data_IF_026434837006
#
_entry.id   IF_026434837006
#
_cell.length_a   1.000
_cell.length_b   1.000
_cell.length_c   1.000
_cell.angle_alpha   90.00
_cell.angle_beta   90.00
_cell.angle_gamma   90.00
#
_symmetry.space_group_name_H-M   'P 1'
#
loop_
_entity.id
_entity.type
_entity.pdbx_description
1 polymer ?
#
# COMPACT_ATOMS: atom_id res chain seq x y z
N UNK A 1 1.46 -6.59 25.33
CA UNK A 1 2.04 -5.48 24.09
C UNK A 1 1.47 -5.65 22.94
N UNK A 2 1.23 -4.49 22.12
CA UNK A 2 0.02 -4.31 20.62
C UNK A 2 1.44 -4.89 20.05
N UNK A 3 1.41 -5.74 19.29
CA UNK A 3 2.73 -5.93 17.98
C UNK A 3 3.17 -4.21 17.59
N UNK A 4 4.66 -4.46 17.29
CA UNK A 4 5.27 -2.72 15.88
C UNK A 4 4.23 -3.36 14.61
N UNK A 5 3.72 -2.62 14.26
CA UNK A 5 3.56 -2.56 13.13
C UNK A 5 4.92 -2.39 12.15
N UNK A 6 4.39 -3.76 10.68
CA UNK A 6 5.24 -3.74 10.12
C UNK A 6 5.07 -2.81 8.84
N UNK A 7 6.39 -2.78 7.96
CA UNK A 7 6.52 -1.96 6.92
C UNK A 7 5.75 -2.54 5.46
N UNK A 8 4.40 -1.99 4.84
CA UNK A 8 4.36 -2.71 4.00
C UNK A 8 4.91 -1.94 2.18
N UNK A 9 5.24 -2.37 1.79
CA UNK A 9 5.78 -1.76 0.51
C UNK A 9 4.67 -2.03 -0.90
N UNK A 10 3.75 -1.23 -1.15
CA UNK A 10 2.86 -1.24 -2.48
C UNK A 10 3.32 -0.69 -3.64
N UNK A 11 3.54 -1.31 -4.49
CA UNK A 11 4.10 -1.68 -5.76
C UNK A 11 2.82 -1.27 -6.16
N UNK A 12 2.35 -0.01 -7.14
CA UNK A 12 0.94 -0.28 -8.55
C UNK A 12 1.73 -0.82 -9.69
N UNK A 13 0.45 -1.24 -10.22
CA UNK A 13 1.48 -1.98 -11.86
C UNK A 13 1.96 -0.74 -12.47
N UNK A 14 3.09 -1.22 -13.29
CA UNK A 14 3.30 -0.65 -14.15
C UNK A 14 2.53 -0.12 -15.05
N UNK A 15 3.22 1.62 -15.13
CA UNK A 15 2.36 2.79 -15.53
C UNK A 15 0.97 3.18 -14.77
N UNK A 16 0.70 2.55 -13.80
CA UNK A 16 -0.44 3.10 -12.80
C UNK A 16 0.23 3.72 -11.91
N UNK A 17 -0.77 4.90 -11.45
CA UNK A 17 -0.54 5.71 -10.17
C UNK A 17 -0.87 5.45 -8.99
N UNK A 18 -2.01 4.28 -9.19
CA UNK A 18 -2.79 3.26 -8.31
C UNK A 18 -2.66 2.25 -7.95
N UNK A 19 -2.92 1.86 -7.06
CA UNK A 19 -3.73 -0.13 -6.72
C UNK A 19 -5.19 -0.21 -7.03
N UNK A 20 -5.11 -1.00 -7.85
CA UNK A 20 -6.92 -1.08 -7.35
C UNK A 20 -6.70 -3.06 -7.05
N UNK A 21 -7.28 -3.39 -6.04
CA UNK A 21 -7.25 -5.07 -5.96
C UNK A 21 -8.47 -5.58 -5.11
N UNK A 22 -9.16 -6.31 -5.47
CA UNK A 22 -10.38 -7.10 -4.99
C UNK A 22 -10.02 -8.45 -4.71
N UNK A 23 -10.38 -8.74 -3.83
CA UNK A 23 -10.34 -10.19 -2.77
C UNK A 23 -11.69 -10.82 -2.50
N UNK A 24 -11.44 -11.70 -2.56
CA UNK A 24 -12.70 -12.95 -2.26
C UNK A 24 -12.31 -14.14 -1.89
N UNK A 25 -13.21 -15.39 -1.57
CA UNK A 25 -13.00 -16.22 -0.93
C UNK A 25 -12.04 -17.35 -1.33
N UNK A 26 -11.89 -17.30 -3.33
CA UNK A 26 -10.85 -17.74 -3.89
C UNK A 26 -9.80 -16.92 -3.83
N UNK A 27 -9.40 -15.69 -3.38
CA UNK A 27 -8.56 -14.82 -3.59
C UNK A 27 -8.36 -14.33 -2.11
N UNK A 28 -8.21 -14.26 -1.20
CA UNK A 28 -8.72 -14.14 0.16
C UNK A 28 -7.60 -12.80 0.16
N UNK A 29 -7.69 -11.51 1.01
CA UNK A 29 -6.44 -10.81 1.01
C UNK A 29 -5.66 -11.59 2.57
N UNK A 30 -4.71 -12.14 2.14
CA UNK A 30 -3.85 -12.87 3.30
C UNK A 30 -2.95 -11.65 3.84
N UNK A 31 -3.29 -10.37 4.34
CA UNK A 31 -2.75 -9.05 4.61
C UNK A 31 -3.13 -9.04 5.59
N UNK A 32 -3.43 -9.87 6.68
CA UNK A 32 -3.94 -10.19 8.36
C UNK A 32 -2.89 -9.27 9.43
N UNK A 33 -2.01 -8.83 9.03
CA UNK A 33 -0.49 -8.61 9.38
C UNK A 33 -0.63 -6.97 9.76
N UNK A 34 -0.58 -6.61 10.90
CA UNK A 34 -0.08 -5.20 11.20
C UNK A 34 -0.06 -4.56 11.09
N UNK A 35 0.32 -3.31 9.81
CA UNK A 35 1.45 -2.58 9.46
C UNK A 35 0.61 -1.76 8.70
N UNK A 36 1.63 -0.85 8.16
CA UNK A 36 1.64 0.60 7.62
C UNK A 36 2.12 1.15 6.50
N UNK A 37 1.53 1.55 5.79
CA UNK A 37 2.23 2.44 4.10
C UNK A 37 2.13 3.35 4.04
N UNK A 38 3.25 4.15 3.02
CA UNK A 38 2.71 5.86 2.74
C UNK A 38 1.81 6.10 1.88
N UNK A 39 0.95 5.01 1.10
CA UNK A 39 -0.34 5.32 0.50
C UNK A 39 -1.37 5.45 1.52
N UNK A 40 -2.22 6.29 0.44
CA UNK A 40 -3.79 6.42 1.33
C UNK A 40 -4.61 5.19 1.09
N UNK A 41 -5.29 4.15 1.46
CA UNK A 41 -6.23 2.99 1.29
C UNK A 41 -7.30 3.57 2.04
N UNK A 42 -8.36 2.91 0.88
CA UNK A 42 -9.69 3.46 0.74
C UNK A 42 -10.14 1.90 0.38
N UNK A 43 -10.54 1.28 1.40
CA UNK A 43 -11.22 -0.13 1.73
C UNK A 43 -12.47 -0.41 1.66
N UNK A 44 -13.38 -0.72 1.21
CA UNK A 44 -14.66 -1.36 0.96
C UNK A 44 -14.73 -2.82 0.96
N UNK A 45 -15.65 -3.40 2.15
CA UNK A 45 -15.87 -4.50 2.14
C UNK A 45 -16.96 -4.55 2.76
N UNK A 46 -17.58 -5.23 1.56
CA UNK A 46 -18.92 -5.98 0.56
C UNK A 46 -19.65 -6.85 1.66
N UNK A 47 -20.63 -6.19 2.38
CA UNK A 47 -21.65 -7.56 3.64
C UNK A 47 -20.67 -7.96 5.04
N UNK A 48 -21.19 -9.09 6.02
CA UNK A 48 -20.91 -9.60 6.27
C UNK A 48 -20.17 -8.93 7.99
N UNK A 49 -19.92 -8.97 8.99
CA UNK A 49 -19.01 -8.30 10.11
C UNK A 49 -17.73 -9.00 10.38
N UNK A 50 -16.98 -7.62 11.04
CA UNK A 50 -15.72 -8.17 10.93
C UNK A 50 -15.59 -6.94 12.20
N UNK A 51 -13.94 -7.33 12.62
CA UNK A 51 -13.11 -6.33 13.76
C UNK A 51 -12.18 -5.65 12.93
N UNK A 52 -12.22 -4.45 12.70
CA UNK A 52 -11.27 -3.23 12.27
C UNK A 52 -10.08 -2.77 13.53
N UNK A 53 -9.31 -2.90 12.74
CA UNK A 53 -8.24 -2.02 14.00
C UNK A 53 -7.17 -1.08 13.42
N UNK A 54 -7.08 0.11 13.09
CA UNK A 54 -6.84 1.33 13.06
C UNK A 54 -6.24 1.81 14.03
N UNK A 55 -4.77 2.28 13.83
CA UNK A 55 -4.12 3.11 14.91
C UNK A 55 -4.76 2.43 16.27
N UNK A 56 -4.73 3.54 17.30
CA UNK A 56 -5.05 2.82 18.51
C UNK A 56 -6.81 2.73 18.89
N UNK A 57 -7.49 2.63 17.15
CA UNK A 57 -8.98 2.64 17.39
C UNK A 57 -8.92 0.87 17.43
N UNK A 58 -10.02 0.29 17.79
CA UNK A 58 -10.43 -1.01 17.60
C UNK A 58 -12.02 -1.17 17.74
N UNK A 59 -12.67 -1.54 16.86
CA UNK A 59 -13.94 -1.63 16.58
C UNK A 59 -14.35 -2.54 15.82
N UNK A 60 -15.65 -2.94 15.83
CA UNK A 60 -16.76 -4.14 15.22
C UNK A 60 -17.61 -3.33 14.09
N UNK A 61 -17.45 -3.94 12.64
CA UNK A 61 -18.27 -3.09 11.68
C UNK A 61 -19.50 -4.72 11.74
N UNK A 62 -20.26 -4.31 11.23
CA UNK A 62 -21.88 -4.71 10.50
C UNK A 62 -22.32 -4.42 9.21
N UNK A 63 -23.00 -5.52 8.46
CA UNK A 63 -23.11 -5.08 7.28
C UNK A 63 -22.09 -3.96 6.17
N UNK A 64 -21.02 -5.20 6.27
CA UNK A 64 -19.56 -4.18 5.32
C UNK A 64 -18.92 -3.21 6.08
N UNK A 65 -17.96 -3.21 5.57
CA UNK A 65 -17.63 -1.10 5.73
C UNK A 65 -16.98 -0.45 4.54
N UNK A 66 -16.77 0.35 5.03
CA UNK A 66 -16.27 1.59 4.15
C UNK A 66 -15.15 2.55 4.84
N UNK A 67 -13.82 2.36 4.81
CA UNK A 67 -12.77 2.92 5.51
C UNK A 67 -11.74 3.70 4.53
N UNK A 68 -11.86 5.16 4.58
CA UNK A 68 -10.58 5.99 4.66
C UNK A 68 -9.27 5.78 5.25
N UNK A 69 -8.02 5.26 5.36
CA UNK A 69 -6.92 4.87 5.82
C UNK A 69 -5.58 6.46 5.47
N UNK A 70 -5.31 7.04 6.12
CA UNK A 70 -4.30 8.40 5.80
C UNK A 70 -2.39 7.83 5.71
N UNK A 71 -2.03 8.13 5.21
CA UNK A 71 -0.80 7.98 5.18
C UNK A 71 0.19 7.27 6.26
N UNK A 72 0.94 6.22 6.02
CA UNK A 72 1.29 5.75 7.62
C UNK A 72 0.79 5.61 8.90
N UNK A 73 -0.49 5.10 8.18
CA UNK A 73 -1.77 4.92 9.58
C UNK A 73 -1.35 3.20 10.00
N UNK A 74 -1.07 3.22 10.85
CA UNK A 74 -1.00 1.64 11.21
C UNK A 74 -2.48 0.84 11.27
N UNK A 75 -2.88 -0.35 10.43
CA UNK A 75 -3.95 -1.01 10.27
C UNK A 75 -3.56 -2.24 10.11
N UNK A 76 -4.87 -3.12 10.21
CA UNK A 76 -4.77 -4.69 10.13
C UNK A 76 -5.73 -5.25 8.89
N UNK A 77 -5.73 -5.55 8.11
CA UNK A 77 -6.17 -6.30 6.63
C UNK A 77 -8.18 -6.61 7.54
N UNK A 78 -9.57 -6.58 6.89
CA UNK A 78 -10.57 -6.30 7.31
C UNK A 78 -11.37 -7.45 7.16
N UNK A 79 -10.54 -8.63 6.24
CA UNK A 79 -11.71 -9.65 6.02
C UNK A 79 -10.66 -11.31 6.73
N UNK A 80 -11.88 -11.50 7.47
CA UNK A 80 -11.61 -13.26 7.90
C UNK A 80 -12.28 -13.70 7.38
N UNK A 81 -11.77 -14.99 6.94
CA UNK A 81 -13.02 -16.47 6.20
C UNK A 81 -14.17 -16.21 7.17
N UNK A 82 -14.76 -15.74 8.60
CA UNK A 82 -15.51 -16.04 9.10
C UNK A 82 -16.45 -15.19 9.47
N UNK A 83 -16.18 -14.13 8.70
CA UNK A 83 -17.01 -12.64 8.68
C UNK A 83 -18.34 -12.98 7.96
N UNK A 84 -18.34 -13.82 6.95
CA UNK A 84 -19.41 -13.52 5.85
C UNK A 84 -19.04 -12.59 4.89
N UNK A 85 -18.03 -12.21 4.75
CA UNK A 85 -17.91 -10.65 3.54
C UNK A 85 -18.21 -11.81 1.84
N UNK A 86 -18.68 -11.14 1.11
CA UNK A 86 -18.66 -11.27 -0.46
C UNK A 86 -17.47 -10.84 -0.77
N UNK A 87 -17.03 -9.82 -0.69
CA UNK A 87 -15.32 -9.35 -1.32
C UNK A 87 -15.18 -8.53 -0.19
N UNK A 88 -14.03 -8.06 -0.75
CA UNK A 88 -13.21 -6.74 -0.11
C UNK A 88 -12.21 -6.20 -1.65
N UNK A 89 -12.44 -4.62 -1.33
CA UNK A 89 -12.07 -3.50 -2.34
C UNK A 89 -11.04 -2.95 -1.79
N UNK A 90 -10.01 -2.99 -2.63
CA UNK A 90 -8.86 -2.14 -2.22
C UNK A 90 -8.07 -1.03 -3.11
N UNK A 91 -8.37 0.14 -2.86
CA UNK A 91 -7.34 1.12 -3.53
C UNK A 91 -6.65 2.11 -2.84
N UNK A 92 -5.09 1.81 -3.37
CA UNK A 92 -4.49 2.71 -2.56
C UNK A 92 -3.46 3.63 -3.42
N UNK A 93 -3.48 4.47 -2.93
CA UNK A 93 -2.30 5.61 -3.42
C UNK A 93 -1.48 6.75 -2.97
N UNK A 94 -0.80 7.41 -3.58
CA UNK A 94 -0.51 8.48 -3.12
C UNK A 94 -1.17 9.32 -2.98
N UNK A 95 -0.64 10.39 -1.71
CA UNK A 95 -1.76 11.46 -1.58
C UNK A 95 -1.33 12.44 -2.90
N UNK A 96 -0.20 12.45 -3.52
CA UNK A 96 -0.02 12.97 -4.73
C UNK A 96 0.38 11.96 -5.84
N UNK A 97 -0.57 10.83 -6.08
CA UNK A 97 -0.11 10.44 -7.28
C UNK A 97 -0.81 10.69 -8.53
N UNK A 98 -1.78 12.10 -8.71
CA UNK A 98 -1.43 13.03 -10.27
C UNK A 98 -0.34 13.79 -10.27
N UNK A 99 0.42 14.04 -9.56
CA UNK A 99 1.65 15.51 -9.89
C UNK A 99 1.58 15.91 -8.24
N UNK A 100 2.35 16.77 -7.52
CA UNK A 100 2.18 17.60 -6.67
C UNK A 100 1.36 18.42 -6.48
N UNK A 101 0.97 19.30 -7.71
CA UNK A 101 0.33 20.57 -7.90
C UNK A 101 -1.38 20.29 -8.01
N UNK A 102 -1.67 18.60 -8.51
CA UNK A 102 -3.07 18.70 -8.78
C UNK A 102 -3.97 18.88 -7.78
N UNK A 103 -3.96 18.45 -6.74
CA UNK A 103 -4.60 18.76 -5.33
C UNK A 103 -4.30 19.64 -5.48
N UNK A 104 -3.73 21.19 -5.59
CA UNK A 104 -3.16 22.48 -4.49
C UNK A 104 -4.60 23.46 -5.46
N UNK A 105 -5.39 23.12 -6.53
CA UNK A 105 -6.14 23.67 -6.97
C UNK A 105 -7.66 23.76 -6.37
N UNK A 106 -8.50 24.94 -6.85
CA UNK A 106 -9.35 25.07 -5.90
C UNK A 106 -10.39 23.89 -5.65
N UNK A 107 -11.11 23.24 -7.02
CA UNK A 107 -11.93 21.84 -6.64
C UNK A 107 -11.23 20.88 -6.27
N UNK A 108 -9.93 20.74 -6.02
CA UNK A 108 -9.73 19.93 -5.46
C UNK A 108 -9.61 20.03 -3.68
N UNK A 109 -10.24 21.20 -2.74
CA UNK A 109 -9.90 21.52 -1.60
C UNK A 109 -11.13 20.99 -0.80
N UNK A 110 -11.96 19.91 -1.29
CA UNK A 110 -12.90 18.91 -0.57
C UNK A 110 -12.04 17.84 -0.77
N UNK A 111 -10.77 17.45 -1.65
CA UNK A 111 -10.33 15.84 -1.53
C UNK A 111 -8.94 16.17 -0.86
N UNK A 112 -8.50 17.36 -0.34
CA UNK A 112 -7.17 17.86 0.67
C UNK A 112 -7.97 17.56 2.10
N UNK A 113 -8.70 18.46 1.99
CA UNK A 113 -10.03 18.36 3.24
C UNK A 113 -9.58 16.55 4.27
N UNK A 114 -10.12 16.10 2.96
CA UNK A 114 -10.60 14.38 2.87
C UNK A 114 -9.48 14.04 3.55
N UNK A 115 -7.93 13.96 2.83
CA UNK A 115 -7.12 13.68 3.07
C UNK A 115 -6.26 13.71 4.35
N UNK A 116 -6.38 15.29 4.86
CA UNK A 116 -5.86 15.83 6.20
C UNK A 116 -7.07 14.90 7.32
N UNK A 117 -7.84 14.74 6.86
CA UNK A 117 -9.16 14.09 8.23
C UNK A 117 -8.42 12.18 8.76
N UNK A 118 -7.95 11.69 6.90
CA UNK A 118 -7.73 10.25 6.90
C UNK A 118 -6.41 10.16 7.60
N UNK A 119 -5.34 10.95 8.26
CA UNK A 119 -5.04 10.66 8.73
C UNK A 119 -5.28 9.77 10.55
N UNK A 120 -6.67 10.24 10.63
CA UNK A 120 -7.12 9.53 11.66
C UNK A 120 -7.63 8.60 11.96
N UNK A 121 -7.95 8.35 10.34
CA UNK A 121 -8.52 6.71 9.89
C UNK A 121 -10.11 7.30 9.95
N UNK A 122 -11.09 7.52 9.05
CA UNK A 122 -12.30 7.91 8.56
C UNK A 122 -13.20 6.15 7.76
N UNK A 123 -14.42 6.00 8.90
CA UNK A 123 -15.16 5.35 8.89
C UNK A 123 -16.40 5.84 8.21
N UNK A 124 -16.46 5.66 6.95
CA UNK A 124 -17.86 6.16 6.60
C UNK A 124 -19.69 5.32 6.60
N UNK A 125 -20.50 5.92 6.51
CA UNK A 125 -21.43 5.15 7.53
C UNK A 125 -22.80 5.33 6.52
N UNK A 126 -23.87 4.76 6.46
CA UNK A 126 -25.34 5.54 6.33
C UNK A 126 -25.24 5.23 4.14
N UNK A 127 -25.77 6.18 3.76
CA UNK A 127 -25.89 6.19 2.29
C UNK A 127 -24.89 6.55 1.94
N UNK A 128 -23.48 7.54 2.24
CA UNK A 128 -22.17 6.98 1.67
C UNK A 128 -22.01 5.32 1.74
N UNK A 129 -22.17 4.77 2.44
CA UNK A 129 -21.24 3.48 2.40
C UNK A 129 -21.54 2.79 1.82
N UNK A 130 -22.82 2.49 1.47
CA UNK A 130 -23.87 1.99 0.72
C UNK A 130 -23.26 2.56 -1.16
N UNK A 131 -23.42 3.72 -1.31
CA UNK A 131 -23.77 4.74 -2.38
C UNK A 131 -21.65 4.19 -3.30
N UNK A 132 -20.98 4.46 -2.22
CA UNK A 132 -19.27 4.37 -2.66
C UNK A 132 -19.07 2.78 -3.18
N UNK A 133 -19.14 2.29 -1.88
CA UNK A 133 -19.69 0.43 -2.16
C UNK A 133 -19.91 0.21 -3.49
N UNK A 134 -21.16 0.18 -4.16
CA UNK A 134 -21.50 0.28 -5.39
C UNK A 134 -20.41 0.84 -6.30
N UNK A 135 -19.84 1.86 -5.95
CA UNK A 135 -19.03 2.67 -7.26
C UNK A 135 -17.84 1.76 -7.50
N UNK A 136 -16.86 1.49 -6.39
CA UNK A 136 -16.02 0.75 -6.02
C UNK A 136 -15.93 -1.03 -6.59
N UNK A 137 -17.31 -1.16 -6.22
CA UNK A 137 -17.10 -2.46 -7.37
C UNK A 137 -17.68 -2.32 -8.48
N UNK A 138 -17.56 -1.78 -9.01
CA UNK A 138 -18.20 -1.17 -10.86
C UNK A 138 -16.35 -1.01 -11.23
N UNK A 139 -15.72 -0.83 -10.40
CA UNK A 139 -14.37 -0.38 -10.78
C UNK A 139 -13.43 -1.38 -11.71
N UNK A 140 -13.84 -2.74 -10.98
CA UNK A 140 -13.31 -3.87 -11.38
C UNK A 140 -13.84 -4.08 -13.46
N UNK A 141 -14.82 -3.60 -14.09
CA UNK A 141 -14.55 -3.80 -15.03
C UNK A 141 -14.94 -2.50 -16.02
N UNK A 142 -14.01 -1.50 -15.44
CA UNK A 142 -13.72 -0.47 -15.65
C UNK A 142 -12.26 -0.51 -16.22
N UNK A 143 -12.05 0.24 -17.58
CA UNK A 143 -10.55 0.84 -18.29
C UNK A 143 -10.46 1.27 -17.10
N UNK A 144 -8.59 1.57 -17.14
CA UNK A 144 -8.16 2.25 -16.03
C UNK A 144 -8.17 3.84 -16.15
N UNK A 145 -8.31 4.13 -17.06
CA UNK A 145 -8.85 5.84 -17.31
C UNK A 145 -10.01 5.77 -16.62
N UNK A 146 -11.11 5.28 -17.43
CA UNK A 146 -12.83 5.37 -16.02
C UNK A 146 -12.34 5.14 -14.83
N UNK A 147 -11.75 4.34 -13.91
CA UNK A 147 -10.99 4.04 -13.06
C UNK A 147 -10.54 4.68 -12.07
N UNK A 148 -9.60 5.50 -12.85
CA UNK A 148 -8.59 6.70 -12.55
C UNK A 148 -10.52 8.18 -12.03
N UNK A 149 -11.01 8.07 -13.29
CA UNK A 149 -11.88 9.05 -13.08
C UNK A 149 -12.66 8.97 -11.59
N UNK A 150 -13.27 7.33 -12.07
CA UNK A 150 -14.00 7.21 -10.35
C UNK A 150 -13.15 7.17 -9.64
N UNK A 151 -12.15 7.02 -9.17
CA UNK A 151 -11.70 7.26 -7.91
C UNK A 151 -11.41 8.98 -7.37
N UNK A 152 -11.57 9.70 -8.12
CA UNK A 152 -11.64 11.29 -8.33
C UNK A 152 -12.64 11.15 -7.98
N UNK A 153 -13.97 10.61 -8.55
CA UNK A 153 -15.71 11.30 -8.35
C UNK A 153 -15.84 10.57 -6.98
N UNK A 154 -14.99 9.09 -6.44
CA UNK A 154 -15.43 8.82 -5.19
C UNK A 154 -14.81 9.80 -4.14
N UNK A 155 -13.51 10.30 -4.18
CA UNK A 155 -12.74 10.91 -3.65
C UNK A 155 -13.55 12.43 -3.09
N UNK A 156 -14.17 12.89 -4.37
CA UNK A 156 -15.17 14.58 -4.00
C UNK A 156 -16.31 13.62 -3.75
N UNK A 157 -16.93 12.81 -3.80
CA UNK A 157 -17.92 12.32 -2.77
C UNK A 157 -17.77 12.05 -1.29
N UNK A 158 -16.72 11.83 -1.45
CA UNK A 158 -16.48 11.18 -0.15
C UNK A 158 -16.19 12.49 1.28
N UNK A 159 -15.21 13.75 0.20
CA UNK A 159 -15.21 14.53 0.95
C UNK A 159 -16.23 15.85 1.28
N UNK A 160 -17.56 15.76 0.68
CA UNK A 160 -18.67 16.20 0.74
C UNK A 160 -19.60 15.72 1.52
N UNK A 161 -19.25 14.19 2.23
CA UNK A 161 -20.03 13.61 2.88
C UNK A 161 -20.03 14.06 4.34
N UNK A 162 -21.35 13.80 4.73
CA UNK A 162 -21.30 13.91 6.27
C UNK A 162 -21.52 12.72 7.26
N UNK A 163 -21.62 11.86 6.32
CA UNK A 163 -21.80 10.11 7.46
C UNK A 163 -20.66 9.68 7.50
N UNK A 164 -19.63 9.92 8.18
CA UNK A 164 -18.76 9.22 8.63
C UNK A 164 -18.22 9.66 10.44
N UNK A 165 -17.51 8.85 10.56
CA UNK A 165 -16.53 8.98 11.72
C UNK A 165 -14.74 8.79 11.55
N UNK A 166 -14.32 10.43 12.38
CA UNK A 166 -13.17 9.72 12.06
C UNK A 166 -12.66 8.79 13.30
N UNK A 167 -11.62 7.99 13.55
CA UNK A 167 -11.78 7.14 14.65
C UNK A 167 -10.50 6.87 15.31
N UNK A 168 -9.61 7.92 15.18
CA UNK A 168 -8.38 8.38 16.14
C UNK A 168 -8.35 9.60 16.38
N UNK A 169 -8.28 10.02 17.88
CA UNK A 169 -8.50 11.78 17.70
C UNK A 169 -6.76 12.20 16.88
N UNK A 170 -7.06 14.44 16.60
CA UNK A 170 -5.78 14.56 15.99
C UNK A 170 -4.78 14.07 16.70
N UNK A 171 -3.72 14.02 16.39
CA UNK A 171 -2.42 13.37 16.99
C UNK A 171 -2.21 12.02 16.91
N UNK A 172 -3.03 11.31 17.07
CA UNK A 172 -2.34 9.68 16.49
C UNK A 172 -1.59 9.90 15.65
N UNK A 173 -0.23 10.17 15.98
CA UNK A 173 0.85 9.50 14.87
C UNK A 173 1.81 8.17 16.07
N UNK A 174 2.14 7.17 15.25
CA UNK A 174 2.92 6.47 15.63
C UNK A 174 4.04 7.39 16.05
N UNK A 175 4.93 7.79 17.73
CA UNK A 175 5.65 8.61 17.99
C UNK A 175 6.95 9.11 17.51
N UNK A 176 6.22 9.37 15.95
CA UNK A 176 7.06 9.75 14.63
C UNK A 176 6.98 11.25 14.86
N UNK A 177 8.00 12.17 14.83
CA UNK A 177 7.71 13.72 14.59
C UNK A 177 7.54 13.54 13.31
N UNK A 178 6.52 14.90 12.81
CA UNK A 178 6.19 14.92 11.35
C UNK A 178 7.10 15.13 10.65
N UNK A 179 8.54 15.47 11.08
CA UNK A 179 9.91 15.61 10.41
C UNK A 179 10.17 14.15 9.98
N UNK A 180 10.14 13.15 10.92
CA UNK A 180 10.52 11.62 10.32
C UNK A 180 9.54 11.39 9.48
N UNK A 181 8.21 11.58 9.29
CA UNK A 181 7.74 10.89 8.38
C UNK A 181 7.53 11.74 6.93
N UNK A 182 8.34 13.09 6.57
CA UNK A 182 8.53 13.50 5.35
C UNK A 182 10.19 12.80 5.24
N UNK A 183 10.84 12.54 6.08
CA UNK A 183 12.21 11.79 5.68
C UNK A 183 12.19 10.19 5.65
N UNK A 184 11.61 9.99 5.94
CA UNK A 184 10.92 8.47 5.26
C UNK A 184 10.33 8.01 4.49
N UNK A 185 9.25 9.19 3.62
CA UNK A 185 8.70 9.39 2.66
C UNK A 185 9.98 9.80 1.37
N UNK A 186 10.84 10.37 1.91
CA UNK A 186 11.72 11.33 0.93
C UNK A 186 12.59 9.44 0.67
N UNK A 187 13.37 8.66 1.43
CA UNK A 187 13.79 7.81 1.52
C UNK A 187 13.07 6.72 0.61
N UNK A 188 12.06 6.58 0.91
CA UNK A 188 10.64 5.49 -0.07
C UNK A 188 10.94 6.21 -1.35
N UNK A 189 10.74 6.91 -1.68
CA UNK A 189 10.39 7.87 -2.98
C UNK A 189 11.72 7.65 -3.80
N UNK A 190 12.79 7.71 -3.27
CA UNK A 190 14.27 7.52 -3.73
C UNK A 190 14.65 6.64 -3.98
N UNK A 191 14.61 4.96 -3.24
CA UNK A 191 14.27 3.69 -3.68
C UNK A 191 13.63 3.49 -4.52
N UNK A 192 12.26 3.70 -4.53
CA UNK A 192 11.26 3.20 -5.45
C UNK A 192 11.86 3.61 -6.70
N UNK A 193 12.86 4.86 -6.98
CA UNK A 193 12.75 5.50 -8.03
C UNK A 193 14.48 4.81 -8.84
N UNK A 194 15.58 4.41 -7.92
CA UNK A 194 16.13 3.95 -8.36
C UNK A 194 16.67 2.58 -7.16
N UNK A 195 15.77 1.84 -7.18
CA UNK A 195 16.17 0.54 -6.82
C UNK A 195 16.85 -0.39 -7.69
N UNK A 196 17.01 -0.06 -8.96
CA UNK A 196 17.58 -0.90 -9.78
C UNK A 196 18.99 -0.78 -10.12
N UNK A 197 19.37 0.54 -9.58
CA UNK A 197 20.75 1.06 -9.07
C UNK A 197 21.61 0.99 -8.14
N UNK A 198 23.00 0.88 -8.11
CA UNK A 198 23.43 1.03 -6.99
C UNK A 198 23.39 2.03 -5.48
N UNK A 199 23.00 1.80 -4.88
CA UNK A 199 21.58 2.71 -3.64
C UNK A 199 22.76 2.49 -2.35
N UNK A 200 24.14 3.38 -1.69
CA UNK A 200 24.71 3.88 -0.93
C UNK A 200 23.84 4.09 0.26
N UNK A 201 24.75 3.88 1.49
CA UNK A 201 24.25 4.16 2.46
C UNK A 201 24.61 5.99 2.87
N UNK A 202 25.84 6.28 2.03
CA UNK A 202 25.98 7.24 2.44
C UNK A 202 25.07 8.44 1.59
N UNK A 203 25.17 8.21 0.58
CA UNK A 203 23.75 8.65 -0.42
C UNK A 203 22.53 9.01 0.00
N UNK A 204 21.94 7.82 0.92
CA UNK A 204 20.60 8.09 1.01
C UNK A 204 20.89 8.61 2.47
N UNK A 205 21.98 8.40 3.38
CA UNK A 205 21.60 9.67 4.50
C UNK A 205 21.96 10.80 4.47
N UNK A 206 22.68 11.40 3.56
CA UNK A 206 22.81 12.78 2.96
C UNK A 206 21.00 13.27 2.44
N UNK A 207 20.70 12.42 1.80
CA UNK A 207 19.09 12.87 1.33
C UNK A 207 18.41 13.25 2.52
N UNK A 208 18.25 12.77 3.48
CA UNK A 208 18.04 13.01 4.44
C UNK A 208 18.49 13.81 5.74
N UNK A 209 19.73 14.39 5.50
CA UNK A 209 20.25 15.31 6.31
C UNK A 209 20.86 14.47 7.33
N UNK A 210 21.36 13.16 7.60
CA UNK A 210 21.56 12.38 9.00
C UNK A 210 22.97 12.13 8.53
N UNK A 211 23.39 11.35 9.95
CA UNK A 211 25.13 10.44 9.29
C UNK A 211 24.47 9.04 9.09
N UNK A 212 25.36 8.57 8.73
CA UNK A 212 24.79 6.69 8.59
C UNK A 212 24.52 6.01 9.58
N UNK A 213 25.46 5.97 10.46
CA UNK A 213 24.57 5.82 11.87
C UNK A 213 23.68 5.88 12.89
N UNK A 214 22.92 7.26 11.94
CA UNK A 214 21.96 7.15 12.71
C UNK A 214 21.08 6.95 12.01
N UNK A 215 20.68 7.62 10.13
CA UNK A 215 20.08 6.86 9.29
C UNK A 215 19.62 5.22 9.50
N UNK A 216 21.04 4.56 9.69
CA UNK A 216 20.48 2.95 10.01
C UNK A 216 19.51 2.84 11.45
N UNK A 217 19.95 3.82 12.34
CA UNK A 217 18.99 3.42 13.08
C UNK A 217 17.68 3.99 13.32
N UNK A 218 17.58 5.08 12.52
CA UNK A 218 16.39 5.56 12.38
C UNK A 218 15.29 4.25 11.72
N UNK A 219 16.43 4.26 10.13
CA UNK A 219 15.39 3.46 9.34
C UNK A 219 14.64 2.40 10.18
N UNK A 220 15.85 1.63 10.75
CA UNK A 220 15.75 0.33 11.11
C UNK A 220 14.53 0.61 12.71
N UNK A 221 14.54 1.72 13.02
CA UNK A 221 13.45 1.95 14.27
C UNK A 221 11.66 2.04 13.42
N UNK A 222 12.15 2.72 12.38
CA UNK A 222 10.67 3.25 11.82
C UNK A 222 10.22 1.81 10.90
N UNK A 223 10.72 1.08 10.38
CA UNK A 223 10.87 0.04 9.15
C UNK A 223 10.67 -1.65 9.66
N UNK A 224 11.60 -1.20 11.32
CA UNK A 224 12.20 -3.14 11.57
C UNK A 224 12.66 -3.70 10.53
N UNK A 225 13.06 -3.22 9.62
CA UNK A 225 14.20 -3.65 8.80
C UNK A 225 15.27 -2.76 8.32
N UNK A 226 16.50 -3.30 7.76
CA UNK A 226 17.68 -2.77 7.81
C UNK A 226 17.70 -1.98 6.03
N UNK A 227 18.05 -0.76 5.67
CA UNK A 227 17.74 -0.14 5.03
C UNK A 227 18.34 -1.02 3.66
N UNK A 228 19.18 -2.43 3.12
CA UNK A 228 19.70 -3.00 2.24
C UNK A 228 18.81 -3.97 2.21
N UNK A 229 17.71 -3.90 3.29
CA UNK A 229 16.67 -5.47 3.10
C UNK A 229 15.62 -4.78 2.52
N UNK A 230 15.06 -3.58 3.20
CA UNK A 230 14.25 -3.13 1.93
C UNK A 230 14.30 -2.86 0.42
N UNK A 231 15.51 -2.33 0.34
CA UNK A 231 15.98 -2.08 -1.11
C UNK A 231 15.88 -3.45 -1.82
N UNK A 232 16.53 -4.40 -1.43
CA UNK A 232 16.50 -5.66 -1.60
C UNK A 232 14.83 -6.53 -1.88
N UNK A 233 14.15 -6.07 -1.12
CA UNK A 233 12.40 -6.21 -1.18
C UNK A 233 11.79 -5.79 -2.65
N UNK A 234 11.84 -4.50 -3.02
CA UNK A 234 11.67 -3.71 -3.62
C UNK A 234 12.39 -4.54 -5.00
N UNK A 235 13.61 -4.54 -4.75
CA UNK A 235 13.93 -5.34 -6.25
C UNK A 235 13.36 -6.62 -6.14
N UNK A 236 12.56 -7.42 -5.35
CA UNK A 236 12.30 -9.11 -5.61
C UNK A 236 10.88 -8.52 -5.87
N UNK A 237 9.93 -7.67 -5.53
CA UNK A 237 8.87 -7.38 -5.98
C UNK A 237 8.97 -6.92 -7.49
N UNK A 238 9.37 -6.21 -7.84
CA UNK A 238 9.99 -5.45 -9.19
C UNK A 238 9.81 -7.04 -9.90
N UNK A 239 11.11 -8.00 -9.79
CA UNK A 239 11.73 -9.59 -9.93
C UNK A 239 10.18 -10.66 -10.18
N UNK A 240 8.78 -9.99 -9.40
CA UNK A 240 8.16 -11.18 -9.25
C UNK A 240 7.33 -10.45 -10.42
N UNK A 241 6.74 -9.52 -10.60
CA UNK A 241 6.46 -8.69 -11.96
C UNK A 241 6.98 -9.44 -13.03
N UNK A 242 8.67 -9.19 -13.50
CA UNK A 242 9.23 -9.64 -14.64
C UNK A 242 9.06 -10.70 -14.99
N UNK A 243 9.15 -11.75 -13.91
CA UNK A 243 9.09 -13.29 -14.06
C UNK A 243 7.09 -13.72 -14.76
N UNK A 244 6.75 -12.56 -14.25
CA UNK A 244 4.76 -13.17 -14.57
C UNK A 244 4.86 -12.44 -16.17
N UNK A 245 5.32 -11.25 -16.48
CA UNK A 245 5.02 -10.57 -17.53
C UNK A 245 6.22 -10.38 -19.08
N UNK A 246 7.26 -10.73 -18.57
CA UNK A 246 8.35 -11.07 -19.65
C UNK A 246 8.94 -12.18 -19.86
N UNK A 247 8.78 -12.59 -21.26
CA UNK A 247 10.01 -14.09 -21.41
C UNK A 247 11.38 -13.92 -21.63
N UNK A 248 11.90 -13.35 -20.31
CA UNK A 248 13.35 -13.25 -20.18
C UNK A 248 13.92 -13.86 -19.45
N UNK A 249 15.22 -14.60 -19.47
CA UNK A 249 15.42 -15.21 -18.70
C UNK A 249 15.63 -14.94 -17.35
N UNK A 250 15.76 -16.32 -16.09
CA UNK A 250 15.59 -15.71 -15.02
C UNK A 250 17.12 -14.61 -14.36
N UNK A 251 18.20 -14.94 -15.14
CA UNK A 251 19.55 -14.24 -15.33
C UNK A 251 19.48 -12.61 -15.55
N UNK A 252 18.52 -12.66 -16.66
CA UNK A 252 18.10 -11.03 -17.24
C UNK A 252 17.61 -10.62 -16.14
N UNK A 253 16.30 -11.23 -15.72
CA UNK A 253 15.76 -10.78 -14.71
C UNK A 253 16.15 -10.19 -12.85
N UNK A 254 17.23 -11.45 -12.75
CA UNK A 254 18.39 -10.75 -11.74
C UNK A 254 18.75 -9.23 -11.88
N UNK A 255 19.69 -9.26 -13.05
CA UNK A 255 20.44 -8.04 -13.09
C UNK A 255 19.50 -6.92 -13.51
N UNK A 256 18.41 -6.99 -14.27
CA UNK A 256 17.54 -5.92 -14.12
C UNK A 256 16.58 -5.63 -13.34
N UNK A 257 16.22 -6.34 -12.39
CA UNK A 257 16.11 -5.82 -10.59
C UNK A 257 17.26 -4.98 -10.09
N UNK A 258 18.43 -5.23 -10.50
CA UNK A 258 19.59 -4.40 -9.81
C UNK A 258 20.58 -5.42 -8.71
N UNK A 259 20.49 -6.82 -9.26
CA UNK A 259 21.04 -7.78 -8.19
C UNK A 259 22.56 -7.86 -9.24
N UNK A 260 23.50 -8.12 -8.40
CA UNK A 260 24.67 -7.86 -9.29
C UNK A 260 25.08 -9.87 -8.88
N UNK A 261 24.39 -10.24 -7.95
CA UNK A 261 24.62 -11.62 -7.94
C UNK A 261 23.73 -12.82 -8.05
N UNK A 262 23.64 -13.41 -8.99
CA UNK A 262 21.77 -14.27 -9.33
C UNK A 262 22.20 -15.27 -7.75
N UNK A 263 23.23 -15.87 -7.55
CA UNK A 263 23.20 -16.74 -6.34
C UNK A 263 22.13 -15.86 -5.00
N UNK A 264 22.76 -14.55 -4.82
CA UNK A 264 22.30 -14.22 -3.81
C UNK A 264 20.62 -13.91 -4.34
N UNK A 265 20.71 -13.39 -5.37
CA UNK A 265 19.34 -13.06 -5.87
C UNK A 265 17.78 -14.86 -5.59
N UNK A 266 18.42 -15.53 -6.15
CA UNK A 266 17.89 -17.26 -6.02
C UNK A 266 17.59 -17.31 -4.52
N UNK A 267 18.71 -17.06 -3.72
CA UNK A 267 18.31 -17.41 -2.09
C UNK A 267 17.11 -15.92 -1.49
N UNK A 268 17.63 -14.64 -2.19
CA UNK A 268 16.68 -13.64 -1.72
C UNK A 268 14.93 -13.94 -2.19
N UNK A 269 14.65 -14.82 -3.22
CA UNK A 269 14.06 -14.71 -3.80
C UNK A 269 12.92 -15.45 -3.49
N UNK A 270 13.46 -17.08 -2.98
CA UNK A 270 13.19 -18.16 -1.91
C UNK A 270 12.64 -17.61 -0.62
N UNK A 271 13.68 -16.95 -0.29
CA UNK A 271 13.09 -16.51 1.21
C UNK A 271 12.20 -15.30 1.44
N UNK A 272 11.39 -14.68 0.10
CA UNK A 272 10.76 -13.74 0.10
C UNK A 272 9.19 -13.98 -0.30
N UNK A 273 9.52 -15.55 -1.45
CA UNK A 273 8.14 -16.10 -2.01
C UNK A 273 7.79 -17.06 -1.77
N UNK A 274 8.79 -17.65 -0.63
CA UNK A 274 8.26 -18.90 -0.47
C UNK A 274 9.40 -20.31 -2.01
N UNK A 275 9.17 -19.64 -2.83
CA UNK A 275 9.88 -20.62 -4.23
C UNK A 275 10.77 -19.97 -4.69
N UNK A 276 11.60 -20.59 -5.18
CA UNK A 276 12.35 -20.25 -6.51
C UNK A 276 11.77 -20.02 -7.89
N UNK A 277 12.69 -18.79 -8.66
CA UNK A 277 12.33 -18.22 -9.79
C UNK A 277 11.76 -18.53 -10.83
N UNK A 278 12.34 -19.83 -10.82
CA UNK A 278 11.49 -20.71 -11.91
C UNK A 278 10.47 -21.34 -11.46
N UNK A 279 10.16 -22.08 -10.81
CA UNK A 279 9.28 -22.77 -9.83
C UNK A 279 8.02 -21.39 -9.59
N UNK A 280 8.26 -20.16 -9.24
CA UNK A 280 7.54 -19.12 -9.40
C UNK A 280 6.91 -18.82 -10.73
N UNK A 281 7.87 -18.51 -11.84
CA UNK A 281 7.25 -18.30 -13.28
C UNK A 281 6.53 -19.82 -13.57
N UNK A 282 6.08 -20.76 -13.32
CA UNK A 282 6.13 -21.98 -14.12
C UNK A 282 4.52 -22.50 -13.35
N UNK A 283 4.34 -21.73 -12.12
CA UNK A 283 3.07 -21.80 -11.33
C UNK A 283 2.49 -20.52 -11.68
N UNK A 284 2.89 -19.79 -12.22
CA UNK A 284 2.09 -17.83 -12.78
C UNK A 284 1.20 -18.82 -14.41
N UNK A 285 2.33 -19.96 -15.12
CA UNK A 285 1.93 -20.11 -16.59
C UNK A 285 1.02 -20.91 -15.92
N UNK A 286 0.83 -21.46 -15.45
CA UNK A 286 0.14 -22.44 -15.68
C UNK A 286 -1.30 -22.32 -14.89
N UNK A 287 -1.37 -21.05 -14.52
CA UNK A 287 -2.90 -20.16 -13.67
C UNK A 287 -3.32 -19.21 -15.06
N UNK A 288 -2.33 -18.99 -15.96
CA UNK A 288 -2.94 -18.36 -17.09
C UNK A 288 -3.25 -18.77 -18.03
N UNK A 289 -3.08 -20.01 -18.30
CA UNK A 289 -3.50 -21.00 -19.51
C UNK A 289 -4.59 -21.68 -18.83
N UNK A 290 -5.30 -22.24 -17.34
CA UNK A 290 -6.09 -22.81 -17.02
C UNK A 290 -7.66 -21.88 -17.11
#
# INVERSE_FOLDING_TARGET
MIPKPTFEVIAPDFGHSYTYQQFDEHNPNKIGVWHYHPEIELVYVNGGSGKRQIGSHVSYYTDGDLILIGSNLPHCGFTDVLTGNKNESVVQMKQDFLGNDFFNIPEMKKIQSLFQIAVGGVAFTGSTKKKIGEKIEIMEYQTDFQRLLSILNILNELGNSKEYQVLNAQGFSLQTEVKDNDRINIVFNYVKSNFKDEITLEEISDLVSMTVPSFCRYFKKITNKTFIQFVNECRLVHASKLLAEKPISITEVCFECGFNNFSHFNKSFKAFTGQNPSEYRNELKSVLQS
#
